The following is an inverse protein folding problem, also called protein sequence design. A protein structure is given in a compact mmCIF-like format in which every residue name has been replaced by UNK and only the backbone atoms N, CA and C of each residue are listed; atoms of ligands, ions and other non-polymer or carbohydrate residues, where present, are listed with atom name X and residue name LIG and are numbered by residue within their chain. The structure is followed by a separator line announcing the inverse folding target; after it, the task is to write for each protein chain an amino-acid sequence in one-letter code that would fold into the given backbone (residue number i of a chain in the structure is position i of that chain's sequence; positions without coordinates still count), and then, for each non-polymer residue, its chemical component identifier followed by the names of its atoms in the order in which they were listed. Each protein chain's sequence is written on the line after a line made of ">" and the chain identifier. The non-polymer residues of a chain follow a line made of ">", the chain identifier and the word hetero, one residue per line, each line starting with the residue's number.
data_IF_796287043344
#
_entry.id   IF_796287043344
#
_cell.length_a   1.000
_cell.length_b   1.000
_cell.length_c   1.000
_cell.angle_alpha   90.00
_cell.angle_beta   90.00
_cell.angle_gamma   90.00
#
_symmetry.space_group_name_H-M   'P 1'
#
loop_
_entity.id
_entity.type
_entity.pdbx_description
1 polymer ?
#
# COMPACT_ATOMS: atom_id res chain seq x y z
N UNK A 1 -72.65 -11.36 0.76
CA UNK A 1 -71.20 -11.03 -0.25
C UNK A 1 -70.30 -9.37 0.68
N UNK A 2 -69.73 -9.69 1.19
CA UNK A 2 -68.66 -8.49 1.90
C UNK A 2 -67.31 -8.30 1.10
N UNK A 3 -66.95 -7.23 1.13
CA UNK A 3 -65.82 -6.05 1.05
C UNK A 3 -65.93 -5.07 0.40
N UNK A 4 -66.02 -3.66 1.62
CA UNK A 4 -65.00 -2.66 1.81
C UNK A 4 -65.09 -1.18 0.68
N UNK A 5 -65.52 -0.85 1.14
CA UNK A 5 -64.74 0.46 1.36
C UNK A 5 -63.40 1.05 0.67
N UNK A 6 -63.74 1.69 -0.65
CA UNK A 6 -62.49 2.26 -0.98
C UNK A 6 -62.36 3.71 -1.21
N UNK A 7 -61.04 3.75 -0.52
CA UNK A 7 -60.72 5.12 0.20
C UNK A 7 -60.84 6.20 -0.41
N UNK A 8 -61.03 7.09 0.32
CA UNK A 8 -61.01 8.83 0.42
C UNK A 8 -59.65 9.16 0.45
N UNK A 9 -59.29 9.96 -0.15
CA UNK A 9 -57.57 10.91 0.38
C UNK A 9 -56.63 10.77 -0.57
N UNK A 10 -56.20 11.39 -1.41
CA UNK A 10 -55.23 11.48 -2.11
C UNK A 10 -54.60 12.81 -1.69
N UNK A 11 -53.57 12.57 -0.59
CA UNK A 11 -52.77 13.51 0.21
C UNK A 11 -51.37 13.61 -0.81
N UNK A 12 -51.03 14.15 -1.33
CA UNK A 12 -49.35 14.28 -2.27
C UNK A 12 -48.83 14.28 -0.92
N UNK A 13 -48.51 13.66 -0.40
CA UNK A 13 -47.34 13.13 0.42
C UNK A 13 -45.54 13.68 -0.13
N UNK A 14 -45.32 15.20 -0.90
CA UNK A 14 -43.98 15.07 -1.52
C UNK A 14 -42.53 14.88 0.25
N UNK A 15 -42.13 13.50 -0.40
CA UNK A 15 -40.89 12.74 0.53
C UNK A 15 -39.91 13.68 0.16
N UNK A 16 -39.81 15.11 0.41
CA UNK A 16 -38.20 15.62 0.37
C UNK A 16 -37.21 14.65 0.47
N UNK A 17 -36.70 14.18 0.23
CA UNK A 17 -34.82 13.12 0.83
C UNK A 17 -34.06 14.13 0.94
N UNK A 18 -33.92 14.19 2.24
CA UNK A 18 -33.06 15.41 2.51
C UNK A 18 -31.30 14.43 2.32
N UNK A 19 -31.13 14.98 1.24
CA UNK A 19 -29.71 14.70 0.89
C UNK A 19 -28.89 15.53 1.80
N UNK A 20 -28.63 14.49 2.80
CA UNK A 20 -27.31 15.23 3.81
C UNK A 20 -25.62 14.63 2.86
N UNK A 21 -25.06 15.89 2.58
CA UNK A 21 -23.78 15.64 2.34
C UNK A 21 -23.06 14.82 2.84
N UNK A 22 -22.60 13.51 2.70
CA UNK A 22 -21.78 12.70 3.02
C UNK A 22 -19.93 13.44 2.91
N UNK A 23 -19.66 14.00 4.16
CA UNK A 23 -18.32 14.52 4.43
C UNK A 23 -17.67 13.20 3.43
N UNK A 24 -17.41 12.98 2.20
CA UNK A 24 -15.72 12.17 1.72
C UNK A 24 -14.56 12.93 2.49
N UNK A 25 -13.99 11.68 3.29
CA UNK A 25 -12.92 12.11 3.72
C UNK A 25 -12.22 11.17 2.89
N UNK A 26 -11.53 11.69 2.39
CA UNK A 26 -10.41 11.37 0.97
C UNK A 26 -9.59 10.65 2.07
N UNK A 27 -8.87 9.49 2.29
CA UNK A 27 -7.84 9.00 2.97
C UNK A 27 -6.69 9.45 2.67
N UNK A 28 -5.95 9.87 3.63
CA UNK A 28 -4.40 10.03 3.18
C UNK A 28 -3.56 9.11 1.92
N UNK A 29 -3.31 9.88 1.17
CA UNK A 29 -2.67 9.24 0.17
C UNK A 29 -1.46 9.20 0.51
N UNK A 30 -0.58 8.35 0.50
CA UNK A 30 1.25 7.82 0.84
C UNK A 30 1.83 8.71 0.29
N UNK A 31 2.75 9.39 0.39
CA UNK A 31 3.86 10.47 0.23
C UNK A 31 2.80 11.61 -0.98
N UNK A 32 1.55 11.64 -0.60
CA UNK A 32 1.15 12.24 -1.87
C UNK A 32 0.68 11.81 -2.62
N UNK A 33 0.28 11.13 -2.98
CA UNK A 33 0.27 9.86 -4.17
C UNK A 33 1.39 9.37 -5.34
N UNK A 34 2.43 9.74 -4.34
CA UNK A 34 3.31 9.17 -5.72
C UNK A 34 3.94 7.60 -5.58
N UNK A 35 3.54 6.87 -4.83
CA UNK A 35 3.83 5.37 -4.54
C UNK A 35 2.91 4.47 -4.96
N UNK A 36 2.95 3.73 -5.35
CA UNK A 36 1.73 2.43 -6.06
C UNK A 36 1.89 2.08 -4.40
N UNK A 37 0.41 1.39 -4.05
CA UNK A 37 0.17 0.65 -3.26
C UNK A 37 -1.18 -0.43 -3.63
N UNK A 38 -1.15 -1.23 -2.78
CA UNK A 38 -2.43 -2.60 -3.73
C UNK A 38 -3.38 -1.99 -3.23
N UNK A 39 -4.08 -0.87 -2.65
CA UNK A 39 -5.16 -0.60 -3.07
C UNK A 39 -5.30 1.07 -4.04
N UNK A 40 -3.96 1.27 -4.25
CA UNK A 40 -3.78 2.56 -5.17
C UNK A 40 -2.64 2.14 -6.46
N UNK A 41 -2.75 0.71 -6.85
CA UNK A 41 -1.95 0.10 -8.37
C UNK A 41 -1.54 1.23 -9.32
N UNK A 42 -2.72 1.99 -9.84
CA UNK A 42 -2.72 2.83 -10.71
C UNK A 42 -2.99 1.89 -12.15
N UNK A 43 -1.70 2.54 -13.08
CA UNK A 43 -1.25 1.13 -14.27
C UNK A 43 -1.14 0.50 -14.20
N UNK A 44 -0.45 -0.03 -13.00
CA UNK A 44 -0.06 -1.52 -12.63
C UNK A 44 -0.54 -2.36 -12.15
N UNK A 45 -1.91 -2.28 -12.10
CA UNK A 45 -3.09 -3.28 -11.26
C UNK A 45 -2.52 -4.98 -11.62
N UNK A 46 -2.15 -5.18 -12.53
CA UNK A 46 -1.90 -6.68 -13.15
C UNK A 46 -0.78 -7.10 -12.21
N UNK A 47 0.27 -5.90 -11.51
CA UNK A 47 2.05 -6.04 -11.24
C UNK A 47 2.36 -6.18 -9.82
N UNK A 48 0.96 -6.04 -8.99
CA UNK A 48 0.59 -5.79 -7.66
C UNK A 48 1.94 -7.07 -6.79
N UNK A 49 0.92 -8.37 -7.50
CA UNK A 49 1.71 -9.45 -6.79
C UNK A 49 3.09 -9.32 -7.40
N UNK A 50 4.26 -8.74 -7.72
CA UNK A 50 4.96 -9.32 -8.33
C UNK A 50 6.11 -8.30 -7.84
N UNK A 51 5.38 -6.70 -7.49
CA UNK A 51 6.42 -6.08 -7.24
C UNK A 51 5.85 -5.12 -5.61
N UNK A 52 5.18 -5.46 -5.57
CA UNK A 52 4.47 -5.23 -3.40
C UNK A 52 5.82 -6.02 -2.72
N UNK A 53 6.29 -4.71 -2.21
CA UNK A 53 7.46 -5.79 -1.06
C UNK A 53 6.67 -6.21 -0.14
N UNK A 54 6.84 -7.60 0.18
CA UNK A 54 6.35 -8.41 1.30
C UNK A 54 8.18 -8.07 2.47
N UNK A 55 7.21 -7.74 3.60
CA UNK A 55 8.12 -7.24 4.94
C UNK A 55 7.68 -8.76 6.17
N UNK A 56 8.47 -8.98 6.89
CA UNK A 56 8.74 -9.89 7.51
C UNK A 56 9.48 -9.25 9.03
N UNK A 57 8.85 -9.34 9.37
CA UNK A 57 9.46 -8.51 11.13
C UNK A 57 9.97 -9.49 11.76
N UNK A 58 10.89 -9.46 12.64
CA UNK A 58 11.66 -10.30 13.52
C UNK A 58 12.31 -9.34 14.94
N UNK A 59 12.62 -10.39 16.24
CA UNK A 59 13.37 -9.63 16.71
C UNK A 59 15.24 -10.13 16.39
N UNK A 60 15.91 -9.66 16.51
CA UNK A 60 17.22 -10.13 16.74
C UNK A 60 18.05 -9.46 17.94
N UNK A 61 19.29 -10.10 17.97
CA UNK A 61 19.91 -9.44 18.97
C UNK A 61 20.25 -8.03 19.51
N UNK A 62 20.24 -7.20 18.71
CA UNK A 62 20.10 -5.81 18.68
C UNK A 62 18.67 -4.72 18.50
N UNK A 63 17.75 -5.34 18.44
CA UNK A 63 16.69 -5.40 18.47
C UNK A 63 15.70 -5.48 17.37
N UNK A 64 14.81 -4.85 16.77
CA UNK A 64 14.01 -5.43 15.30
C UNK A 64 14.67 -5.52 14.10
N UNK A 65 14.50 -6.63 13.24
CA UNK A 65 15.20 -6.92 12.14
C UNK A 65 13.95 -6.91 11.42
N UNK A 66 13.61 -5.81 10.20
CA UNK A 66 13.16 -6.44 9.40
C UNK A 66 13.86 -7.21 7.92
N UNK A 67 13.00 -8.08 7.14
CA UNK A 67 13.22 -8.91 6.28
C UNK A 67 12.63 -8.25 4.86
N UNK A 68 13.32 -7.84 3.53
CA UNK A 68 11.95 -7.67 2.90
C UNK A 68 12.19 -8.27 1.43
N UNK A 69 11.55 -8.59 1.02
CA UNK A 69 11.48 -9.42 -0.11
C UNK A 69 10.58 -8.45 -1.20
N UNK A 70 10.90 -9.06 -2.47
CA UNK A 70 10.12 -8.35 -3.81
C UNK A 70 10.44 -9.76 -4.95
N UNK A 71 8.95 -10.26 -5.51
CA UNK A 71 8.73 -11.40 -5.59
C UNK A 71 9.12 -10.63 -7.40
N UNK A 72 9.88 -10.12 -7.88
CA UNK A 72 10.64 -9.84 -9.23
C UNK A 72 11.96 -10.66 -9.26
N UNK A 73 11.72 -10.49 -11.11
CA UNK A 73 12.93 -11.24 -11.46
C UNK A 73 14.40 -10.01 -11.76
N UNK A 74 15.14 -10.74 -11.67
CA UNK A 74 16.44 -9.92 -11.36
C UNK A 74 17.30 -10.45 -13.10
N UNK A 75 16.51 -9.97 -13.92
CA UNK A 75 17.33 -9.73 -15.84
C UNK A 75 18.51 -9.19 -15.50
N UNK A 76 19.42 -8.78 -15.31
CA UNK A 76 20.51 -7.75 -15.33
C UNK A 76 19.90 -6.26 -15.34
N UNK A 77 20.76 -5.80 -16.39
CA UNK A 77 19.79 -3.93 -16.63
C UNK A 77 19.02 -4.04 -16.92
N UNK A 78 18.11 -4.94 -17.58
CA UNK A 78 16.71 -5.38 -18.70
C UNK A 78 15.94 -4.50 -17.93
N UNK A 79 15.87 -5.60 -17.03
CA UNK A 79 14.63 -5.70 -15.47
C UNK A 79 14.53 -5.97 -14.34
N UNK A 80 15.01 -5.27 -13.51
CA UNK A 80 15.41 -5.42 -12.11
C UNK A 80 14.45 -4.49 -11.25
N UNK A 81 14.44 -4.98 -9.87
CA UNK A 81 14.20 -4.11 -8.46
C UNK A 81 15.94 -3.35 -8.71
N UNK A 82 15.89 -1.72 -8.66
CA UNK A 82 16.90 -0.67 -8.36
C UNK A 82 17.22 -1.13 -6.49
N UNK A 83 16.58 -1.24 -6.14
CA UNK A 83 16.67 -1.27 -4.47
C UNK A 83 15.07 -1.29 -3.64
N UNK A 84 15.50 -1.48 -2.16
CA UNK A 84 14.37 -1.62 -1.52
C UNK A 84 14.99 -0.04 -0.21
N UNK A 85 14.52 0.65 0.09
CA UNK A 85 14.18 1.92 0.96
C UNK A 85 13.34 1.64 2.24
N UNK A 86 13.67 1.89 3.35
CA UNK A 86 12.98 1.79 4.71
C UNK A 86 13.05 3.41 5.25
N UNK A 87 11.82 3.77 5.49
CA UNK A 87 11.59 5.07 5.83
C UNK A 87 10.64 5.03 7.32
N UNK A 88 10.20 6.02 8.28
CA UNK A 88 9.77 5.80 9.02
C UNK A 88 8.61 6.40 8.57
N UNK A 89 7.27 6.49 9.87
CA UNK A 89 5.92 6.62 9.69
C UNK A 89 5.84 8.45 8.86
N UNK A 90 6.97 9.30 8.95
CA UNK A 90 6.40 10.51 8.36
C UNK A 90 7.80 10.10 7.11
N UNK A 91 7.63 9.45 6.60
CA UNK A 91 8.42 9.28 5.13
C UNK A 91 10.12 9.44 5.34
N UNK A 92 10.58 9.91 6.28
CA UNK A 92 11.69 10.12 7.09
C UNK A 92 12.86 9.30 6.34
N UNK A 93 13.96 8.76 6.03
CA UNK A 93 14.75 7.96 5.55
C UNK A 93 15.09 7.04 7.13
N UNK A 94 15.39 5.76 6.85
CA UNK A 94 16.34 4.72 8.10
C UNK A 94 16.87 3.88 7.34
N UNK A 95 17.01 3.49 6.23
CA UNK A 95 18.18 2.51 5.70
C UNK A 95 17.68 2.33 4.10
N UNK A 96 18.53 1.84 3.05
CA UNK A 96 18.12 1.23 1.44
C UNK A 96 19.34 0.78 1.98
N UNK A 97 18.79 -0.43 0.50
CA UNK A 97 19.56 -1.63 -0.02
C UNK A 97 19.76 -1.46 -1.52
N UNK A 98 21.00 -1.11 -2.14
CA UNK A 98 20.91 -1.02 -3.98
C UNK A 98 21.27 -2.23 -4.20
N UNK A 99 20.63 -3.04 -5.13
CA UNK A 99 21.06 -4.36 -5.89
C UNK A 99 22.28 -3.83 -7.03
N UNK A 100 22.81 -4.93 -6.83
CA UNK A 100 23.74 -5.11 -8.81
C UNK A 100 22.85 -6.33 -9.29
N UNK A 101 22.20 -5.76 -10.62
CA UNK A 101 21.61 -6.76 -10.92
C UNK A 101 22.22 -7.55 -11.96
N UNK A 102 23.95 -7.12 -11.97
CA UNK A 102 24.76 -8.11 -12.75
C UNK A 102 25.21 -9.35 -11.48
N UNK A 103 24.89 -9.07 -10.43
CA UNK A 103 25.70 -10.00 -9.32
C UNK A 103 24.03 -10.67 -8.15
N UNK A 104 23.19 -9.97 -8.07
CA UNK A 104 22.06 -9.86 -7.15
C UNK A 104 20.88 -11.28 -8.00
N UNK A 105 20.76 -12.10 -7.34
CA UNK A 105 19.28 -13.25 -8.42
C UNK A 105 18.15 -12.82 -8.08
N UNK A 106 17.99 -12.05 -6.92
CA UNK A 106 17.00 -12.17 -6.12
C UNK A 106 17.38 -10.68 -5.31
N UNK A 107 15.75 -9.85 -5.47
CA UNK A 107 15.79 -8.54 -4.88
C UNK A 107 14.65 -9.15 -2.88
N UNK A 108 16.56 -9.32 -2.24
CA UNK A 108 16.20 -9.63 -1.32
C UNK A 108 17.20 -8.53 0.15
N UNK A 109 16.30 -8.06 1.24
CA UNK A 109 16.96 -7.21 2.13
C UNK A 109 16.87 -7.79 3.39
N UNK A 110 17.97 -7.29 4.03
CA UNK A 110 17.85 -7.15 6.00
C UNK A 110 18.66 -6.15 6.26
N UNK A 111 17.18 -5.80 7.29
CA UNK A 111 17.53 -4.19 8.12
C UNK A 111 17.35 -4.12 9.00
N UNK A 112 18.32 -3.86 10.35
CA UNK A 112 18.23 -4.10 11.43
C UNK A 112 18.01 -2.48 11.81
N UNK A 113 16.98 -2.37 12.56
CA UNK A 113 16.07 -0.78 12.85
C UNK A 113 16.05 -0.60 13.88
N UNK A 114 16.42 -1.12 15.02
CA UNK A 114 17.34 -1.23 16.16
C UNK A 114 15.91 -1.35 16.91
N UNK A 115 15.63 -0.13 17.96
CA UNK A 115 14.80 -0.13 18.88
C UNK A 115 13.91 0.21 18.28
N UNK A 116 13.31 0.81 17.03
CA UNK A 116 12.15 0.89 16.92
C UNK A 116 10.69 0.56 16.88
N UNK A 117 10.28 2.11 17.08
CA UNK A 117 8.26 1.34 17.36
C UNK A 117 7.40 2.33 16.36
N UNK A 118 6.61 1.78 16.06
CA UNK A 118 5.62 2.17 15.41
C UNK A 118 5.72 1.68 13.25
N UNK A 119 4.76 2.45 12.79
CA UNK A 119 5.04 1.96 11.66
C UNK A 119 6.15 2.38 10.70
N UNK A 120 6.12 1.54 9.99
CA UNK A 120 7.53 1.51 9.01
C UNK A 120 6.95 1.63 7.37
N UNK A 121 7.59 2.04 6.64
CA UNK A 121 6.83 2.61 5.60
C UNK A 121 8.47 1.87 4.49
N UNK A 122 8.16 0.88 3.71
CA UNK A 122 8.98 0.23 2.85
C UNK A 122 8.78 -0.21 1.55
N UNK A 123 9.41 0.80 0.82
CA UNK A 123 9.22 0.67 -0.83
C UNK A 123 10.30 -0.15 -1.37
N UNK A 124 9.76 -0.58 -2.86
CA UNK A 124 10.62 -1.31 -3.49
C UNK A 124 10.11 -0.73 -5.09
N UNK A 125 11.67 -0.04 -5.43
CA UNK A 125 11.65 0.67 -6.59
C UNK A 125 12.09 -0.86 -7.92
N UNK A 126 10.77 -0.99 -9.12
CA UNK A 126 11.37 -1.50 -10.34
C UNK A 126 12.04 -0.41 -11.34
N UNK A 127 13.35 -0.47 -11.86
CA UNK A 127 13.46 0.18 -13.46
C UNK A 127 12.50 0.70 -14.31
N UNK A 128 11.41 -0.22 -14.49
CA UNK A 128 10.26 -0.23 -15.36
C UNK A 128 8.83 -0.29 -15.26
N UNK A 129 8.90 -0.40 -13.46
CA UNK A 129 7.63 -0.33 -13.07
C UNK A 129 7.35 0.54 -11.74
N UNK A 130 8.34 1.42 -11.76
CA UNK A 130 8.13 2.40 -11.07
C UNK A 130 8.16 1.93 -9.37
N UNK A 131 7.55 2.83 -8.37
CA UNK A 131 7.58 2.81 -7.03
C UNK A 131 6.75 1.98 -5.98
N UNK A 132 6.95 1.01 -5.42
CA UNK A 132 6.13 0.32 -4.36
C UNK A 132 6.22 0.58 -2.95
N UNK A 133 4.77 0.78 -2.81
CA UNK A 133 5.31 1.25 -1.16
C UNK A 133 4.03 0.15 -0.34
N UNK A 134 4.79 -0.88 0.42
CA UNK A 134 3.77 -1.22 1.93
C UNK A 134 4.19 -0.79 3.56
N UNK A 135 3.61 -0.83 4.08
CA UNK A 135 3.30 -0.29 5.41
C UNK A 135 3.44 -1.56 6.22
N UNK A 136 4.10 -1.30 8.01
CA UNK A 136 4.05 -2.61 8.86
C UNK A 136 4.46 -1.75 10.11
N UNK A 137 3.30 -2.04 10.99
CA UNK A 137 3.55 -1.70 12.09
C UNK A 137 4.41 -2.59 13.28
N UNK A 138 5.18 -2.23 13.99
CA UNK A 138 6.70 -3.21 15.08
C UNK A 138 6.44 -2.55 15.86
#
# INVERSE_FOLDING_TARGET
>A
MDRRNFMHLALAGSATAVLLPTSAHAAASPAGGLYYTREAPGRWASKVATHMPIVEVSQGKDGVVINVATPHEMKGYEHYIVKHVVLDKNYQFIAEKMFDPSKDSAALSSFNVGQYKGVLNVLSMCNKHDLWLASVEI
#
